data_IF_295201980820
#
_entry.id   IF_295201980820
#
_cell.length_a   1.000
_cell.length_b   1.000
_cell.length_c   1.000
_cell.angle_alpha   90.00
_cell.angle_beta   90.00
_cell.angle_gamma   90.00
#
_symmetry.space_group_name_H-M   'P 1'
#
loop_
_entity.id
_entity.type
_entity.pdbx_description
1 polymer ?
#
# COMPACT_ATOMS: atom_id res chain seq x y z
N UNK A 1 7.15 42.93 5.59
CA UNK A 1 7.43 41.41 5.49
C UNK A 1 6.68 40.80 7.16
N UNK A 2 6.60 41.87 8.10
CA UNK A 2 5.81 40.91 9.28
C UNK A 2 4.64 40.65 9.02
N UNK A 3 3.65 41.58 8.39
CA UNK A 3 2.43 41.96 8.02
C UNK A 3 1.79 40.26 6.84
N UNK A 4 2.87 40.18 5.70
CA UNK A 4 2.72 38.84 5.09
C UNK A 4 3.19 37.45 6.05
N UNK A 5 3.96 37.40 6.99
CA UNK A 5 4.02 36.34 8.03
C UNK A 5 2.70 36.19 8.91
N UNK A 6 2.05 37.33 9.20
CA UNK A 6 0.95 37.23 10.08
C UNK A 6 -0.21 36.55 9.10
N UNK A 7 -0.46 37.23 7.68
CA UNK A 7 -1.32 36.51 7.18
C UNK A 7 -1.48 34.91 6.91
N UNK A 8 -0.16 34.37 6.55
CA UNK A 8 -0.08 32.72 6.45
C UNK A 8 -0.32 31.97 7.98
N UNK A 9 0.37 32.92 9.15
CA UNK A 9 0.07 31.95 10.08
C UNK A 9 -1.31 32.45 10.62
N UNK A 10 -2.27 33.32 10.38
CA UNK A 10 -3.90 33.30 10.94
C UNK A 10 -4.68 32.53 9.84
N UNK A 11 -3.86 32.00 8.51
CA UNK A 11 -5.26 31.69 7.91
C UNK A 11 -4.99 30.55 7.69
N UNK A 12 -5.53 29.20 8.32
CA UNK A 12 -5.87 28.03 7.90
C UNK A 12 -5.66 26.91 6.44
N UNK A 13 -6.33 28.08 5.59
CA UNK A 13 -6.66 27.55 4.11
C UNK A 13 -5.10 28.13 3.25
N UNK A 14 -4.28 28.41 3.69
CA UNK A 14 -3.04 29.67 2.86
C UNK A 14 -3.88 30.22 2.46
N UNK A 15 -2.71 31.44 2.11
CA UNK A 15 -3.30 32.32 1.06
C UNK A 15 -2.42 32.85 -0.39
N UNK A 16 -3.36 33.24 -1.08
CA UNK A 16 -2.71 33.33 -2.34
C UNK A 16 -2.33 34.52 -2.76
N UNK A 17 -0.97 34.08 -3.46
CA UNK A 17 0.63 34.74 -3.50
C UNK A 17 0.41 36.03 -4.35
N UNK A 18 -0.82 35.90 -5.34
CA UNK A 18 -1.32 37.15 -5.76
C UNK A 18 -2.01 38.03 -5.59
N UNK A 19 -2.76 37.89 -4.24
CA UNK A 19 -3.01 38.51 -3.59
C UNK A 19 -2.15 38.98 -2.41
N UNK A 20 -1.68 38.57 -1.60
CA UNK A 20 -0.32 39.01 -1.19
C UNK A 20 0.48 40.28 -2.12
N UNK A 21 0.83 40.25 -3.10
CA UNK A 21 1.44 41.01 -3.80
C UNK A 21 0.46 42.14 -4.23
N UNK A 22 -0.77 41.90 -4.54
CA UNK A 22 -1.31 43.41 -4.82
C UNK A 22 -1.20 44.27 -3.29
N UNK A 23 -2.03 43.13 -2.46
CA UNK A 23 -2.23 43.81 -0.98
C UNK A 23 -1.35 43.99 -0.32
N UNK A 24 -0.25 43.54 -0.19
CA UNK A 24 1.08 44.23 0.35
C UNK A 24 2.07 45.62 -1.02
N UNK A 25 1.64 45.20 -1.70
CA UNK A 25 2.62 46.37 -2.50
C UNK A 25 3.55 45.45 -3.05
N UNK A 26 4.11 44.84 -2.73
CA UNK A 26 5.49 43.77 -2.60
C UNK A 26 5.60 42.91 -4.55
N UNK A 27 6.83 42.60 -4.82
CA UNK A 27 7.55 42.29 -5.97
C UNK A 27 7.45 40.81 -5.66
N UNK A 28 7.72 39.92 -6.85
CA UNK A 28 7.61 38.10 -6.46
C UNK A 28 9.00 38.13 -5.62
N UNK A 29 9.88 38.59 -5.91
CA UNK A 29 11.64 38.51 -5.45
C UNK A 29 11.38 38.94 -3.78
N UNK A 30 10.79 39.57 -4.31
CA UNK A 30 10.45 40.30 -2.31
C UNK A 30 9.67 39.37 -1.66
N UNK A 31 8.42 38.99 -2.40
CA UNK A 31 7.52 38.01 -1.65
C UNK A 31 8.39 36.70 -1.36
N UNK A 32 9.08 36.02 -2.75
CA UNK A 32 9.64 34.82 -2.38
C UNK A 32 10.87 35.03 -1.36
N UNK A 33 11.61 35.71 -1.00
CA UNK A 33 12.48 36.29 -0.28
C UNK A 33 11.58 36.26 1.56
N UNK A 34 10.37 36.49 1.57
CA UNK A 34 10.10 37.09 2.55
C UNK A 34 9.28 35.65 3.05
N UNK A 35 8.49 35.00 2.22
CA UNK A 35 8.13 33.52 2.42
C UNK A 35 9.02 32.26 2.88
N UNK A 36 10.51 32.62 1.98
CA UNK A 36 11.53 31.54 2.34
C UNK A 36 12.11 31.75 3.78
N UNK A 37 12.19 33.03 4.17
CA UNK A 37 12.63 33.22 5.41
C UNK A 37 11.99 33.19 6.42
N UNK A 38 10.42 32.84 6.10
CA UNK A 38 9.51 32.63 7.49
C UNK A 38 9.72 30.68 7.14
N UNK A 39 9.84 30.24 6.27
CA UNK A 39 9.81 28.77 5.62
C UNK A 39 8.52 28.43 5.64
N UNK A 40 7.72 29.31 5.09
CA UNK A 40 6.56 28.99 4.05
C UNK A 40 6.37 28.07 3.39
N UNK A 41 5.45 27.30 3.19
CA UNK A 41 5.52 25.71 2.08
C UNK A 41 4.34 26.59 1.39
N UNK A 42 4.63 26.96 0.00
CA UNK A 42 4.32 27.45 -1.53
C UNK A 42 3.61 25.68 -1.88
N UNK A 43 2.08 26.27 -2.30
CA UNK A 43 1.77 24.86 -2.90
C UNK A 43 1.32 25.25 -4.32
N UNK A 44 0.79 24.81 -5.49
CA UNK A 44 0.23 24.99 -6.77
C UNK A 44 -0.97 24.85 -6.55
N UNK A 45 -1.57 25.77 -6.62
CA UNK A 45 -3.27 25.88 -6.96
C UNK A 45 -3.89 25.92 -7.95
N UNK A 46 -5.27 25.97 -8.78
CA UNK A 46 -6.07 26.39 -9.65
C UNK A 46 -6.04 27.82 -9.62
N UNK A 47 -5.20 28.31 -10.16
CA UNK A 47 -5.54 30.02 -10.85
C UNK A 47 -3.93 30.60 -10.35
N UNK A 48 -3.38 30.99 -9.17
CA UNK A 48 -2.41 30.93 -8.41
C UNK A 48 -2.20 30.33 -7.12
N UNK A 49 -0.68 29.99 -6.89
CA UNK A 49 -0.24 29.47 -6.04
C UNK A 49 -0.52 30.39 -4.15
N UNK A 50 -0.86 29.22 -3.55
CA UNK A 50 -1.10 29.17 -2.12
C UNK A 50 -0.01 29.43 -1.29
N UNK A 51 -0.12 29.88 -0.01
CA UNK A 51 1.21 29.70 0.13
C UNK A 51 0.17 29.72 2.47
N UNK A 52 1.51 28.21 2.98
CA UNK A 52 0.41 28.10 4.40
C UNK A 52 2.16 28.63 5.10
N UNK A 53 1.52 28.42 6.55
CA UNK A 53 3.04 28.47 7.23
C UNK A 53 3.26 27.25 7.89
N UNK A 54 4.62 27.06 7.80
CA UNK A 54 4.65 25.69 8.71
C UNK A 54 3.77 25.00 9.60
N UNK A 55 3.29 25.62 10.15
CA UNK A 55 2.79 25.20 11.14
C UNK A 55 1.16 24.70 10.47
N UNK A 56 0.17 25.40 9.77
CA UNK A 56 -0.42 25.25 9.20
C UNK A 56 -0.74 24.06 8.17
N UNK A 57 0.22 23.74 7.52
CA UNK A 57 1.09 22.65 6.30
C UNK A 57 0.47 21.24 7.31
N UNK A 58 1.64 20.98 8.51
CA UNK A 58 1.47 20.62 9.22
C UNK A 58 0.09 20.27 9.65
N UNK A 59 -0.57 20.71 10.52
CA UNK A 59 -1.64 20.51 11.15
C UNK A 59 -2.99 20.06 9.68
N UNK A 60 -2.45 20.33 8.60
CA UNK A 60 -3.44 19.91 6.97
C UNK A 60 -2.65 18.53 6.89
N UNK A 61 -1.61 18.17 7.30
CA UNK A 61 -1.66 16.29 6.97
C UNK A 61 -2.21 15.67 8.08
N UNK A 62 -1.98 16.56 9.79
CA UNK A 62 -2.23 15.85 10.31
C UNK A 62 -4.06 15.52 10.85
N UNK A 63 -4.99 16.22 10.37
CA UNK A 63 -6.25 16.49 9.53
C UNK A 63 -6.45 15.58 8.81
N UNK A 64 -5.54 15.15 7.75
CA UNK A 64 -5.84 14.08 6.15
C UNK A 64 -5.23 12.91 7.21
N UNK A 65 -4.40 12.65 8.02
CA UNK A 65 -4.17 11.17 8.83
C UNK A 65 -5.22 10.61 10.05
N UNK A 66 -5.83 11.73 10.70
CA UNK A 66 -7.35 11.57 11.54
C UNK A 66 -8.11 11.06 10.91
N UNK A 67 -8.51 11.99 9.49
CA UNK A 67 -9.49 11.86 8.59
C UNK A 67 -9.88 10.36 8.45
N UNK A 68 -8.24 9.35 7.44
CA UNK A 68 -8.33 8.40 7.28
C UNK A 68 -8.20 7.21 8.59
N UNK A 69 -7.57 7.80 9.66
CA UNK A 69 -8.14 6.83 10.75
C UNK A 69 -9.68 6.42 10.60
N UNK A 70 -10.51 7.58 10.82
CA UNK A 70 -12.30 7.58 11.07
C UNK A 70 -12.76 6.92 9.79
N UNK A 71 -12.17 7.06 8.58
CA UNK A 71 -12.61 6.67 7.42
C UNK A 71 -12.50 5.03 7.05
N UNK A 72 -11.41 4.61 7.97
CA UNK A 72 -11.11 3.16 7.54
C UNK A 72 -11.88 2.72 8.65
N UNK A 73 -11.73 2.81 10.04
CA UNK A 73 -12.95 2.89 10.92
C UNK A 73 -14.38 2.32 10.55
N UNK A 74 -14.69 3.23 9.75
CA UNK A 74 -16.21 3.34 9.61
C UNK A 74 -16.42 2.68 8.38
N UNK A 75 -15.04 2.68 7.52
CA UNK A 75 -15.08 1.70 6.34
C UNK A 75 -14.09 0.66 5.92
N UNK A 76 -14.25 -0.54 6.71
CA UNK A 76 -13.63 -1.34 6.96
C UNK A 76 -13.26 -2.24 5.56
N UNK A 77 -13.71 -2.40 4.51
CA UNK A 77 -13.94 -2.98 3.19
C UNK A 77 -13.79 -1.82 2.27
N UNK A 78 -13.06 -0.98 2.65
CA UNK A 78 -12.90 0.27 1.40
C UNK A 78 -11.11 0.06 1.43
N UNK A 79 -10.60 0.20 0.65
CA UNK A 79 -9.43 -0.13 0.00
C UNK A 79 -8.61 1.39 0.67
N UNK A 80 -9.41 2.93 0.85
CA UNK A 80 -8.96 4.08 1.25
C UNK A 80 -10.08 4.90 0.38
N UNK A 81 -9.24 6.22 0.89
CA UNK A 81 -10.12 7.16 0.29
C UNK A 81 -9.85 7.58 -1.18
N UNK A 82 -10.35 8.21 -1.59
CA UNK A 82 -10.18 9.57 -2.95
C UNK A 82 -9.95 10.67 -2.66
N UNK A 83 -8.88 11.21 -2.96
CA UNK A 83 -8.59 12.78 -2.56
C UNK A 83 -9.76 13.88 -2.58
N UNK A 84 -10.71 13.49 -3.00
CA UNK A 84 -12.01 14.05 -2.88
C UNK A 84 -12.86 14.29 -1.98
N UNK A 85 -12.98 12.33 -1.58
CA UNK A 85 -13.43 11.87 -0.42
C UNK A 85 -11.93 12.98 1.13
N UNK A 86 -11.15 12.77 0.60
CA UNK A 86 -10.02 13.71 1.94
C UNK A 86 -10.96 14.74 1.37
N UNK A 87 -10.96 15.17 1.17
CA UNK A 87 -11.13 17.12 0.84
C UNK A 87 -12.27 17.20 1.35
N UNK A 88 -13.44 16.71 1.12
CA UNK A 88 -14.71 16.38 1.98
C UNK A 88 -15.00 15.91 3.49
N UNK A 89 -14.03 15.52 3.74
CA UNK A 89 -13.83 14.65 5.39
C UNK A 89 -12.90 16.14 6.21
N UNK A 90 -12.37 16.83 5.74
CA UNK A 90 -11.68 17.71 6.11
C UNK A 90 -12.11 18.90 7.13
N UNK A 91 -11.96 19.26 8.05
CA UNK A 91 -13.23 20.40 8.52
C UNK A 91 -12.55 21.62 8.03
N UNK A 92 -11.46 22.07 7.37
CA UNK A 92 -11.32 23.07 6.29
C UNK A 92 -11.42 22.89 5.22
N UNK A 93 -11.82 24.16 4.43
CA UNK A 93 -12.18 24.21 3.21
C UNK A 93 -10.89 24.76 2.50
N UNK A 94 -10.13 23.87 1.62
CA UNK A 94 -9.14 23.82 1.04
C UNK A 94 -9.45 23.40 -0.36
N UNK A 95 -8.74 23.83 -1.31
CA UNK A 95 -9.24 23.31 -2.84
C UNK A 95 -8.54 22.00 -3.17
N UNK A 96 -8.71 21.15 -4.08
CA UNK A 96 -9.07 20.14 -4.59
C UNK A 96 -6.93 19.78 -5.19
N UNK A 97 -6.51 20.86 -5.67
CA UNK A 97 -4.98 21.57 -5.66
C UNK A 97 -4.15 21.24 -4.68
N UNK A 98 -4.82 21.80 -3.22
CA UNK A 98 -4.00 21.77 -1.91
C UNK A 98 -3.69 20.19 -1.34
N UNK A 99 -5.09 19.82 -1.22
CA UNK A 99 -5.12 18.48 -1.09
C UNK A 99 -4.44 17.50 -1.48
N UNK A 100 -4.49 17.56 -3.32
CA UNK A 100 -3.55 16.44 -4.04
C UNK A 100 -2.13 16.47 -3.46
N UNK A 101 -1.55 17.89 -3.30
CA UNK A 101 -0.49 18.37 -2.57
C UNK A 101 -0.02 17.72 -1.56
N UNK A 102 -0.86 17.94 -0.42
CA UNK A 102 -0.75 17.31 0.97
C UNK A 102 -0.45 16.11 1.02
N UNK A 103 -1.36 14.98 -0.04
CA UNK A 103 -0.98 13.73 0.20
C UNK A 103 0.25 13.33 -0.77
N UNK A 104 0.68 14.17 -1.65
CA UNK A 104 2.13 14.04 -2.62
C UNK A 104 3.24 13.68 -1.29
N UNK A 105 2.95 14.88 -0.62
CA UNK A 105 3.72 15.18 0.91
C UNK A 105 3.68 14.11 1.73
N UNK A 106 2.73 13.41 2.02
CA UNK A 106 2.39 12.31 3.21
C UNK A 106 2.95 11.17 2.14
N UNK A 107 2.76 10.67 0.60
CA UNK A 107 3.26 9.90 -0.15
C UNK A 107 4.48 9.66 0.10
N UNK A 108 5.05 10.88 -0.20
CA UNK A 108 7.17 10.65 -0.07
C UNK A 108 7.50 10.96 1.29
N UNK A 109 7.05 10.73 2.27
CA UNK A 109 7.17 10.20 3.75
C UNK A 109 6.99 8.75 4.41
N UNK A 110 6.08 8.37 3.26
CA UNK A 110 5.62 7.02 3.15
C UNK A 110 4.35 6.64 4.74
N UNK A 111 4.11 8.06 5.16
CA UNK A 111 2.94 7.97 5.88
C UNK A 111 1.44 7.92 5.66
N UNK A 112 1.24 7.56 3.94
CA UNK A 112 0.19 7.13 3.37
C UNK A 112 0.66 6.31 2.55
N UNK A 113 -0.08 5.17 1.71
CA UNK A 113 0.24 4.42 0.74
C UNK A 113 -0.95 4.61 -0.52
N UNK A 114 -0.62 4.82 -1.84
CA UNK A 114 -1.73 4.72 -2.75
C UNK A 114 -1.85 3.66 -3.36
N UNK A 115 -2.89 3.39 -3.88
CA UNK A 115 -4.10 2.21 -4.62
C UNK A 115 -4.66 3.08 -5.96
N UNK A 116 -4.14 2.77 -7.25
CA UNK A 116 -4.95 3.64 -7.90
C UNK A 116 -5.28 5.19 -7.09
N UNK A 117 -5.95 4.88 -7.75
CA UNK A 117 -6.65 6.44 -7.35
C UNK A 117 -7.16 6.68 -5.86
N UNK A 118 -7.05 5.65 -4.59
CA UNK A 118 -7.20 5.31 -3.56
C UNK A 118 -5.87 5.93 -2.75
N UNK A 119 -6.16 6.21 -1.44
CA UNK A 119 -5.05 6.42 -0.46
C UNK A 119 -5.52 6.18 1.13
N UNK A 120 -4.89 5.27 1.49
CA UNK A 120 -4.76 4.94 2.94
C UNK A 120 -3.47 4.54 3.92
N UNK A 121 -3.44 4.43 5.06
CA UNK A 121 -3.04 4.43 5.94
C UNK A 121 -2.01 2.98 5.67
N UNK A 122 -0.98 2.95 5.89
CA UNK A 122 0.26 1.84 5.67
C UNK A 122 -0.56 0.31 6.37
N UNK A 123 -0.45 0.70 7.66
CA UNK A 123 -1.42 -0.17 8.53
C UNK A 123 -2.97 -0.61 8.57
N UNK A 124 -3.53 -0.36 7.16
CA UNK A 124 -5.14 -0.57 6.98
C UNK A 124 -5.15 -1.48 6.29
N UNK A 125 -5.54 -2.62 6.52
CA UNK A 125 -6.40 -4.22 6.26
C UNK A 125 -7.31 -4.27 5.61
N UNK A 126 -8.13 -4.19 4.34
CA UNK A 126 -9.53 -4.43 4.36
C UNK A 126 -9.73 -5.71 4.91
N UNK A 127 -10.84 -6.00 5.48
CA UNK A 127 -11.49 -6.92 5.96
C UNK A 127 -12.71 -7.66 4.96
N UNK A 128 -12.77 -9.13 5.16
CA UNK A 128 -13.88 -9.56 4.73
C UNK A 128 -14.79 -9.37 4.93
N UNK A 129 -16.63 -9.35 4.04
CA UNK A 129 -17.55 -9.60 4.41
C UNK A 129 -17.86 -10.53 5.27
N UNK A 130 -19.39 -10.67 6.12
CA UNK A 130 -19.43 -11.47 6.84
C UNK A 130 -19.63 -13.13 6.00
N UNK A 131 -20.28 -12.50 5.09
CA UNK A 131 -20.38 -14.08 4.28
C UNK A 131 -19.19 -14.80 3.60
N UNK A 132 -17.95 -13.54 3.26
CA UNK A 132 -17.04 -14.23 2.41
C UNK A 132 -16.33 -15.01 3.84
N UNK A 133 -16.11 -14.04 5.04
CA UNK A 133 -15.62 -14.61 6.20
C UNK A 133 -16.41 -16.44 6.73
N UNK A 134 -17.62 -16.41 6.60
CA UNK A 134 -17.64 -17.74 6.84
C UNK A 134 -17.20 -18.95 5.61
N UNK A 135 -17.26 -18.65 4.68
CA UNK A 135 -16.55 -19.21 3.33
C UNK A 135 -15.25 -19.31 3.28
N UNK A 136 -14.64 -18.23 3.65
CA UNK A 136 -13.33 -18.10 3.93
C UNK A 136 -12.15 -19.42 4.56
N UNK A 137 -12.62 -19.84 5.53
CA UNK A 137 -11.82 -20.89 5.91
C UNK A 137 -11.90 -22.10 4.96
N UNK A 138 -12.89 -22.65 4.75
CA UNK A 138 -13.08 -23.93 3.77
C UNK A 138 -12.44 -23.37 2.09
N UNK A 139 -11.96 -22.48 1.88
CA UNK A 139 -11.29 -22.13 0.58
C UNK A 139 -9.84 -22.13 1.14
N UNK A 140 -9.43 -21.06 2.34
CA UNK A 140 -7.99 -21.08 2.26
C UNK A 140 -7.26 -22.53 2.92
N UNK A 141 -7.98 -23.76 3.28
CA UNK A 141 -7.78 -24.75 3.50
C UNK A 141 -7.46 -25.72 1.83
N UNK A 142 -8.48 -25.15 1.36
CA UNK A 142 -8.25 -25.84 -0.54
C UNK A 142 -7.41 -25.26 -0.66
N UNK A 143 -6.72 -24.14 -1.05
CA UNK A 143 -5.35 -23.77 -1.37
C UNK A 143 -4.31 -23.68 -0.93
N UNK A 144 -4.22 -24.66 0.66
CA UNK A 144 -3.29 -24.30 1.55
C UNK A 144 -2.12 -25.43 0.93
N UNK A 145 -0.94 -24.91 0.48
CA UNK A 145 0.00 -26.36 -0.06
C UNK A 145 0.48 -27.14 0.78
N UNK A 146 -0.18 -26.92 1.79
CA UNK A 146 0.38 -28.22 3.11
C UNK A 146 -0.52 -29.24 2.84
N UNK A 147 -1.56 -29.21 2.46
CA UNK A 147 -2.22 -30.10 1.67
C UNK A 147 -2.73 -31.28 0.33
N UNK A 148 -1.17 -30.35 -0.10
CA UNK A 148 -1.10 -30.56 -1.85
C UNK A 148 -0.64 -29.40 -2.59
N UNK A 149 -0.26 -30.10 -3.84
CA UNK A 149 -0.46 -28.51 -4.85
C UNK A 149 -1.27 -28.25 -4.88
N UNK A 150 -1.63 -26.76 -4.19
CA UNK A 150 -2.94 -26.21 -4.64
C UNK A 150 -3.88 -26.07 -5.43
N UNK A 151 -4.87 -26.13 -5.97
CA UNK A 151 -5.41 -26.38 -6.96
C UNK A 151 -5.67 -24.67 -7.50
N UNK A 152 -6.08 -25.18 -9.05
CA UNK A 152 -5.90 -24.15 -9.83
C UNK A 152 -7.67 -23.64 -9.56
N UNK A 153 -8.00 -21.97 -10.15
CA UNK A 153 -9.68 -22.00 -9.93
C UNK A 153 -10.73 -22.37 -10.15
N UNK A 154 -10.57 -23.13 -11.59
CA UNK A 154 -11.59 -24.09 -12.14
C UNK A 154 -11.29 -25.53 -11.22
N UNK A 155 -10.21 -26.12 -10.69
CA UNK A 155 -10.38 -27.09 -9.94
C UNK A 155 -10.62 -26.84 -8.21
N UNK A 156 -10.26 -25.99 -7.77
CA UNK A 156 -10.97 -25.11 -6.45
C UNK A 156 -12.36 -25.10 -6.71
N UNK A 157 -12.89 -24.17 -7.66
CA UNK A 157 -14.29 -24.38 -8.02
C UNK A 157 -15.06 -25.12 -7.78
N UNK A 158 -14.85 -26.52 -8.84
CA UNK A 158 -15.40 -28.04 -8.91
C UNK A 158 -15.20 -28.56 -7.05
N UNK A 159 -14.38 -28.51 -6.72
CA UNK A 159 -13.78 -28.85 -5.25
C UNK A 159 -15.02 -28.36 -4.07
N UNK A 160 -14.93 -27.06 -4.49
CA UNK A 160 -15.69 -26.20 -3.06
C UNK A 160 -16.89 -26.21 -3.60
N UNK A 161 -17.90 -26.71 -4.95
CA UNK A 161 -18.98 -26.66 -5.20
C UNK A 161 -19.10 -25.06 -5.25
N UNK A 162 -18.25 -24.28 -5.41
CA UNK A 162 -18.73 -22.40 -5.48
C UNK A 162 -18.54 -22.34 -7.45
N UNK A 163 -19.29 -21.49 -7.71
CA UNK A 163 -19.35 -21.26 -9.35
C UNK A 163 -18.20 -20.54 -9.44
N UNK A 164 -17.48 -20.47 -10.73
CA UNK A 164 -16.16 -20.18 -10.91
C UNK A 164 -16.11 -18.69 -10.78
N UNK A 165 -17.01 -18.02 -11.37
CA UNK A 165 -16.83 -16.55 -11.32
C UNK A 165 -17.21 -15.76 -9.61
N UNK A 166 -18.10 -16.74 -9.10
CA UNK A 166 -17.89 -16.48 -7.64
C UNK A 166 -17.10 -16.51 -6.73
N UNK A 167 -16.28 -17.56 -6.91
CA UNK A 167 -14.97 -17.60 -6.31
C UNK A 167 -13.74 -16.96 -6.59
N UNK A 168 -13.70 -16.72 -7.70
CA UNK A 168 -12.74 -15.64 -8.63
C UNK A 168 -13.08 -13.66 -7.63
N UNK A 169 -14.34 -13.43 -7.62
CA UNK A 169 -14.81 -12.39 -6.79
C UNK A 169 -14.27 -12.78 -5.44
N UNK A 170 -14.65 -13.93 -4.61
CA UNK A 170 -13.87 -14.07 -3.64
C UNK A 170 -12.49 -13.82 -3.49
N UNK A 171 -11.97 -14.46 -4.12
CA UNK A 171 -10.58 -14.40 -4.26
C UNK A 171 -9.82 -12.88 -4.38
N UNK A 172 -10.62 -12.06 -5.25
CA UNK A 172 -9.98 -10.87 -5.91
C UNK A 172 -10.17 -10.03 -4.28
N UNK A 173 -11.49 -10.31 -3.48
CA UNK A 173 -11.76 -9.34 -2.21
C UNK A 173 -10.50 -10.45 -1.36
N UNK A 174 -10.06 -11.71 -1.00
CA UNK A 174 -9.51 -11.44 -0.09
C UNK A 174 -7.48 -11.55 -0.39
N UNK A 175 -7.75 -11.47 -1.77
CA UNK A 175 -6.08 -11.00 -1.76
C UNK A 175 -6.19 -9.54 -1.70
N UNK A 176 -7.59 -8.65 -1.53
CA UNK A 176 -7.51 -7.24 -1.46
C UNK A 176 -7.24 -7.06 0.38
N UNK A 177 -7.65 -8.36 0.78
CA UNK A 177 -7.27 -8.48 2.33
C UNK A 177 -6.27 -8.70 3.04
N UNK A 178 -5.40 -8.91 1.73
CA UNK A 178 -4.29 -9.85 2.49
C UNK A 178 -4.11 -10.81 2.83
N UNK A 179 -4.98 -11.91 2.54
CA UNK A 179 -5.43 -12.89 2.65
C UNK A 179 -4.55 -14.44 1.87
N UNK A 180 -4.80 -14.47 0.49
CA UNK A 180 -4.10 -14.72 -0.40
C UNK A 180 -3.00 -14.15 -1.62
N UNK A 181 -2.57 -14.53 -2.19
CA UNK A 181 -1.76 -14.01 -2.93
C UNK A 181 -1.63 -14.88 -4.64
N UNK A 182 -2.01 -13.91 -5.64
CA UNK A 182 -2.00 -14.68 -6.84
C UNK A 182 -1.10 -15.52 -7.68
N UNK A 183 -0.41 -16.36 -7.11
CA UNK A 183 1.23 -16.84 -7.73
C UNK A 183 1.41 -17.21 -8.91
N UNK A 184 -0.14 -17.39 -9.92
CA UNK A 184 -0.24 -17.50 -11.30
C UNK A 184 -1.65 -16.26 -11.63
N UNK A 185 -1.87 -16.47 -12.89
CA UNK A 185 -3.84 -16.23 -12.94
C UNK A 185 -4.80 -16.74 -12.52
N UNK A 186 -4.39 -18.34 -12.36
CA UNK A 186 -5.40 -19.40 -11.90
C UNK A 186 -4.76 -19.97 -10.78
N UNK A 187 -3.77 -19.56 -10.16
CA UNK A 187 -3.51 -20.55 -8.90
C UNK A 187 -3.45 -19.14 -7.86
N UNK A 188 -4.03 -19.76 -6.72
CA UNK A 188 -3.83 -18.92 -5.37
C UNK A 188 -3.26 -19.44 -4.22
N UNK A 189 -2.92 -18.76 -3.55
CA UNK A 189 -1.72 -19.19 -2.37
C UNK A 189 -1.77 -18.30 -1.33
N UNK A 190 -2.18 -19.14 0.16
CA UNK A 190 -2.64 -17.96 1.39
C UNK A 190 -1.03 -17.59 1.46
N UNK A 191 -1.73 -15.88 2.28
CA UNK A 191 -0.11 -15.45 2.09
C UNK A 191 0.71 -15.94 3.28
N UNK A 192 0.31 -16.84 4.37
CA UNK A 192 0.68 -16.98 5.63
C UNK A 192 1.40 -18.36 5.05
N UNK A 193 0.71 -19.22 4.16
CA UNK A 193 1.66 -19.99 3.64
C UNK A 193 3.18 -19.78 2.21
N UNK A 194 2.72 -18.65 1.77
CA UNK A 194 3.60 -17.84 0.97
C UNK A 194 5.34 -17.09 1.78
N UNK A 195 5.11 -16.74 3.19
CA UNK A 195 5.89 -16.39 3.90
C UNK A 195 6.27 -17.55 4.64
N UNK A 196 5.87 -18.78 5.05
CA UNK A 196 6.31 -20.08 5.34
C UNK A 196 7.67 -20.68 3.64
N UNK A 197 6.44 -20.31 2.96
CA UNK A 197 7.31 -21.26 1.52
C UNK A 197 8.79 -19.99 1.05
N UNK A 198 8.44 -18.71 1.75
CA UNK A 198 9.43 -17.76 1.21
C UNK A 198 10.88 -18.00 2.37
N UNK A 199 10.44 -18.65 3.64
CA UNK A 199 11.08 -18.39 4.55
C UNK A 199 12.11 -19.62 4.18
N UNK A 200 11.46 -20.72 3.77
CA UNK A 200 12.17 -21.74 3.24
C UNK A 200 13.19 -21.92 2.09
N UNK A 201 12.88 -20.60 1.25
CA UNK A 201 14.26 -20.32 0.04
C UNK A 201 15.73 -19.59 1.18
N UNK A 202 15.15 -18.38 2.14
CA UNK A 202 16.07 -18.07 3.02
C UNK A 202 17.01 -18.94 3.43
N UNK A 203 16.28 -19.70 4.28
CA UNK A 203 16.81 -21.05 4.71
C UNK A 203 17.80 -21.67 3.71
N UNK A 204 17.60 -22.41 2.73
CA UNK A 204 18.46 -22.67 1.50
C UNK A 204 19.58 -21.95 1.03
N UNK A 205 19.13 -20.92 0.65
CA UNK A 205 20.09 -19.43 0.61
C UNK A 205 21.23 -19.55 1.56
N UNK A 206 20.69 -19.60 3.02
CA UNK A 206 21.75 -19.63 3.91
C UNK A 206 22.67 -20.55 3.95
N UNK A 207 22.05 -22.23 4.30
CA UNK A 207 23.35 -23.52 3.40
C UNK A 207 24.02 -23.54 2.31
N UNK A 208 23.48 -22.95 1.38
CA UNK A 208 24.65 -22.92 0.01
C UNK A 208 25.14 -22.76 -0.07
N UNK A 209 26.35 -22.87 -0.54
CA UNK A 209 27.64 -22.11 -0.97
C UNK A 209 26.91 -20.58 -1.79
N UNK A 210 27.70 -19.72 -2.00
CA UNK A 210 27.51 -18.37 -2.46
C UNK A 210 25.71 -18.05 -2.51
N UNK A 211 25.05 -18.39 -1.65
CA UNK A 211 23.87 -18.18 -1.57
C UNK A 211 22.96 -18.27 -2.48
N UNK A 212 22.86 -19.72 -3.15
CA UNK A 212 22.39 -19.54 -4.36
C UNK A 212 21.69 -20.86 -5.09
N UNK A 213 20.71 -21.40 -4.77
CA UNK A 213 19.87 -22.19 -5.23
C UNK A 213 19.12 -22.97 -6.63
N UNK A 214 19.00 -23.81 -7.12
CA UNK A 214 18.29 -24.36 -8.04
C UNK A 214 16.75 -24.68 -7.69
N UNK A 215 16.29 -24.85 -8.85
CA UNK A 215 14.37 -25.03 -8.26
C UNK A 215 14.34 -26.34 -8.23
N UNK A 216 15.14 -27.34 -8.44
CA UNK A 216 15.30 -28.75 -7.90
C UNK A 216 15.88 -28.65 -5.95
N UNK A 217 16.49 -27.97 -5.94
CA UNK A 217 16.69 -27.72 -4.32
C UNK A 217 16.00 -27.09 -3.51
N UNK A 218 15.44 -26.18 -4.36
CA UNK A 218 13.93 -25.54 -3.63
C UNK A 218 12.81 -26.53 -3.47
N UNK A 219 12.59 -27.00 -4.43
CA UNK A 219 11.20 -28.03 -4.54
C UNK A 219 11.86 -29.15 -3.37
N UNK A 220 12.82 -29.32 -3.46
CA UNK A 220 13.51 -30.46 -1.97
C UNK A 220 13.02 -29.99 -0.51
N UNK A 221 14.11 -28.52 -0.41
CA UNK A 221 13.62 -27.86 0.51
C UNK A 221 12.17 -27.53 1.33
N UNK A 222 11.55 -27.15 0.50
CA UNK A 222 10.14 -26.71 0.42
C UNK A 222 8.85 -28.02 0.30
N UNK A 223 9.40 -29.44 0.47
CA UNK A 223 8.96 -30.35 -0.04
C UNK A 223 7.67 -30.29 -0.79
N UNK A 224 7.77 -29.38 -2.12
CA UNK A 224 6.41 -29.22 -2.61
C UNK A 224 6.73 -29.97 -4.30
N UNK A 225 5.65 -29.57 -4.79
CA UNK A 225 5.23 -30.45 -6.49
C UNK A 225 6.11 -29.84 -7.61
N UNK A 226 6.87 -30.51 -8.02
CA UNK A 226 7.98 -29.56 -9.26
C UNK A 226 7.02 -28.20 -10.03
N UNK A 227 5.74 -28.37 -10.55
CA UNK A 227 5.19 -27.68 -11.13
C UNK A 227 4.80 -26.95 -10.14
N UNK A 228 4.26 -26.49 -9.17
CA UNK A 228 4.14 -25.34 -8.17
C UNK A 228 5.20 -24.96 -7.85
N UNK A 229 6.73 -25.88 -7.41
CA UNK A 229 7.65 -24.84 -7.28
C UNK A 229 8.61 -23.74 -8.26
N UNK A 230 7.67 -24.24 -9.66
CA UNK A 230 8.47 -23.74 -10.44
C UNK A 230 7.54 -22.29 -10.43
N UNK A 231 6.04 -22.15 -10.50
CA UNK A 231 5.16 -21.37 -10.68
C UNK A 231 5.43 -20.19 -9.43
N UNK A 232 5.59 -20.78 -8.43
CA UNK A 232 5.84 -20.18 -6.87
C UNK A 232 7.41 -19.10 -7.29
N UNK A 233 8.44 -19.45 -7.56
CA UNK A 233 9.60 -19.51 -8.08
C UNK A 233 9.66 -18.05 -9.04
N UNK A 234 8.92 -18.28 -9.88
CA UNK A 234 8.52 -17.25 -11.05
C UNK A 234 7.85 -16.22 -10.03
N UNK A 235 6.98 -16.18 -9.40
CA UNK A 235 6.42 -15.49 -8.31
C UNK A 235 6.87 -14.36 -7.43
N UNK A 236 7.89 -15.41 -6.99
CA UNK A 236 8.96 -14.50 -6.00
C UNK A 236 9.97 -14.00 -7.04
N UNK A 237 10.35 -13.84 -8.46
CA UNK A 237 11.08 -13.56 -9.24
C UNK A 237 10.59 -12.07 -9.29
N UNK A 238 9.07 -12.26 -9.79
CA UNK A 238 8.30 -10.97 -10.47
C UNK A 238 8.03 -10.34 -8.70
N UNK A 239 8.00 -10.51 -7.79
CA UNK A 239 7.46 -10.26 -6.86
C UNK A 239 8.82 -9.16 -6.17
N UNK A 240 9.99 -9.41 -6.83
CA UNK A 240 11.53 -8.89 -6.21
C UNK A 240 12.09 -9.91 -4.92
N UNK A 241 11.69 -10.92 -4.54
CA UNK A 241 11.80 -11.40 -3.68
C UNK A 241 13.37 -12.03 -3.96
N UNK A 242 13.57 -12.91 -4.99
CA UNK A 242 14.39 -13.43 -5.59
C UNK A 242 14.85 -12.84 -6.87
N UNK A 243 16.03 -13.26 -7.40
CA UNK A 243 16.72 -12.87 -8.61
C UNK A 243 17.03 -14.34 -9.43
N UNK A 244 16.57 -14.33 -10.62
CA UNK A 244 17.08 -15.21 -10.99
C UNK A 244 18.51 -15.00 -12.00
N UNK A 245 19.70 -15.77 -11.76
CA UNK A 245 20.52 -15.88 -12.42
C UNK A 245 20.85 -17.32 -13.13
N UNK A 246 20.77 -17.54 -14.57
CA UNK A 246 20.43 -18.80 -15.39
C UNK A 246 19.59 -19.71 -14.42
N UNK A 247 20.15 -20.73 -14.27
CA UNK A 247 19.72 -21.84 -13.67
C UNK A 247 19.23 -21.78 -12.06
N UNK A 248 19.88 -20.98 -11.63
CA UNK A 248 19.57 -20.76 -9.75
C UNK A 248 19.24 -19.12 -9.80
N UNK A 249 18.93 -19.21 -8.15
CA UNK A 249 18.54 -18.02 -7.79
C UNK A 249 19.25 -17.80 -6.73
N UNK A 250 19.39 -16.26 -6.04
CA UNK A 250 19.51 -16.00 -4.76
C UNK A 250 17.99 -15.19 -4.68
N UNK A 251 17.99 -15.19 -2.87
CA UNK A 251 17.68 -14.00 -2.15
C UNK A 251 18.25 -12.33 -2.83
N UNK A 252 16.62 -11.76 -2.88
CA UNK A 252 17.66 -10.07 -3.28
C UNK A 252 16.66 -9.48 -2.25
N UNK A 253 15.80 -9.46 -1.12
CA UNK A 253 15.84 -9.05 0.07
C UNK A 253 14.92 -9.70 0.72
N UNK A 254 14.58 -9.53 1.86
CA UNK A 254 14.33 -10.86 3.22
C UNK A 254 12.52 -10.71 2.94
N UNK A 255 12.14 -11.57 2.92
CA UNK A 255 10.65 -12.59 2.92
C UNK A 255 9.94 -11.31 3.21
N UNK A 256 10.15 -10.88 4.68
CA UNK A 256 9.63 -9.87 5.81
C UNK A 256 9.33 -8.51 5.05
N UNK A 257 10.34 -8.34 4.40
CA UNK A 257 10.09 -6.70 3.60
C UNK A 257 9.16 -6.98 2.41
N UNK A 258 9.55 -8.56 1.65
CA UNK A 258 8.48 -8.89 0.40
C UNK A 258 6.75 -8.98 0.75
N UNK A 259 7.02 -9.78 1.11
CA UNK A 259 5.31 -10.20 2.08
C UNK A 259 4.86 -9.76 3.51
N UNK A 260 5.80 -9.30 4.09
CA UNK A 260 5.34 -8.50 5.10
C UNK A 260 5.69 -9.53 6.50
N UNK A 261 5.56 -9.06 7.60
CA UNK A 261 5.29 -9.99 8.69
C UNK A 261 4.40 -10.75 9.26
N UNK A 262 4.43 -12.27 9.36
CA UNK A 262 3.34 -13.05 10.42
C UNK A 262 3.54 -11.87 12.02
N UNK A 263 2.01 -11.10 11.45
CA UNK A 263 1.60 -10.57 12.61
C UNK A 263 1.47 -11.69 13.67
N UNK A 264 1.89 -11.41 15.06
CA UNK A 264 1.96 -12.38 16.11
C UNK A 264 0.56 -12.45 16.23
N UNK A 265 -0.19 -13.42 15.61
CA UNK A 265 -1.90 -13.69 15.99
C UNK A 265 -2.00 -13.76 17.76
N UNK A 266 -2.22 -12.75 18.13
CA UNK A 266 -2.53 -12.80 19.83
C UNK A 266 -3.40 -14.22 20.24
N UNK A 267 -2.73 -15.08 20.90
CA UNK A 267 -3.69 -16.19 21.71
C UNK A 267 -4.31 -15.23 22.22
#
# INVERSE_FOLDING_TARGET
ERAIVRAIESTATGVDTGWMRRAFGVTDLELERILGAAGAVRVPDTGADRCFSPSHWTTLHDEILAFLETFHRDRPRLHGANANDVRLGLARRVSQGVVEQALAALLSREAIVRRGVTVRLPGHKVTLGTNDERVWPRVARVLDPARGSPPSLRQASEQLKIGEAELGALLKRATNAGLVVPVTRTRFVPLTAVRGLAAHAETLAGELPEGRFTAAEYKNQASVGRNFAIELLEFFDRSGFTERLGDRRRIRRPAAEAFGMEDDTQD
#
